data_IF_934788844309
#
_entry.id   IF_934788844309
#
_cell.length_a   1.000
_cell.length_b   1.000
_cell.length_c   1.000
_cell.angle_alpha   90.00
_cell.angle_beta   90.00
_cell.angle_gamma   90.00
#
_symmetry.space_group_name_H-M   'P 1'
#
loop_
_entity.id
_entity.type
_entity.pdbx_description
1 polymer ?
#
# COMPACT_ATOMS: atom_id res chain seq x y z
N UNK A 1 -15.88 12.79 -3.50
CA UNK A 1 -14.40 12.55 -4.38
C UNK A 1 -13.49 12.67 -3.88
N UNK A 2 -11.88 11.83 -3.47
CA UNK A 2 -10.76 12.62 -3.21
C UNK A 2 -10.40 13.54 -4.26
N UNK A 3 -8.99 14.48 -3.78
CA UNK A 3 -8.97 15.55 -4.00
C UNK A 3 -6.78 15.14 -4.13
N UNK A 4 -7.02 14.28 -3.56
CA UNK A 4 -5.06 13.73 -3.61
C UNK A 4 -4.47 12.82 -4.16
N UNK A 5 -3.59 12.75 -4.04
CA UNK A 5 -3.00 11.58 -5.25
C UNK A 5 -3.00 9.79 -5.18
N UNK A 6 -2.93 10.33 -3.71
CA UNK A 6 -4.05 8.62 -3.17
C UNK A 6 -5.28 8.44 -3.51
N UNK A 7 -5.76 7.50 -4.16
CA UNK A 7 -7.15 7.46 -4.88
C UNK A 7 -7.79 5.88 -3.58
N UNK A 8 -6.83 5.03 -3.56
CA UNK A 8 -7.43 3.67 -3.20
C UNK A 8 -7.64 3.19 -1.87
N UNK A 9 -8.99 3.37 -1.80
CA UNK A 9 -9.95 3.45 -0.56
C UNK A 9 -9.40 2.74 0.77
N UNK A 10 -8.84 1.10 0.33
CA UNK A 10 -8.42 0.55 0.83
C UNK A 10 -6.95 1.01 2.03
N UNK A 11 -6.17 1.59 1.01
CA UNK A 11 -4.64 2.05 1.28
C UNK A 11 -5.09 3.47 2.45
N UNK A 12 -5.97 4.07 1.63
CA UNK A 12 -5.92 5.84 2.12
C UNK A 12 -6.38 5.38 3.69
N UNK A 13 -7.44 4.25 3.84
CA UNK A 13 -8.28 3.96 5.53
C UNK A 13 -7.08 3.37 6.07
N UNK A 14 -6.15 2.66 5.84
CA UNK A 14 -5.00 2.10 6.41
C UNK A 14 -3.58 2.98 6.84
N UNK A 15 -3.59 4.01 5.87
CA UNK A 15 -2.50 5.41 6.72
C UNK A 15 -3.14 6.43 7.18
N UNK A 16 -4.25 6.82 7.12
CA UNK A 16 -5.02 7.30 8.08
C UNK A 16 -5.16 6.93 9.24
N UNK A 17 -5.28 5.61 9.30
CA UNK A 17 -5.17 4.74 11.41
C UNK A 17 -3.76 4.70 11.51
N UNK A 18 -2.70 4.79 10.70
CA UNK A 18 -1.79 4.55 11.28
C UNK A 18 -1.22 5.38 12.65
N UNK A 19 -0.92 4.63 13.99
CA UNK A 19 -0.65 5.49 15.33
C UNK A 19 0.56 5.44 15.20
N UNK A 20 1.45 6.29 16.17
CA UNK A 20 2.67 6.04 16.50
C UNK A 20 3.75 4.74 16.48
N UNK A 21 4.19 4.69 15.91
CA UNK A 21 5.71 2.91 15.74
C UNK A 21 4.60 2.13 15.24
N UNK A 22 3.50 2.22 14.15
CA UNK A 22 2.58 1.35 13.39
C UNK A 22 3.88 1.77 12.31
N UNK A 23 3.64 0.50 11.46
CA UNK A 23 4.32 0.40 10.40
C UNK A 23 3.79 -0.68 9.43
N UNK A 24 4.00 0.42 7.49
CA UNK A 24 3.27 -0.33 6.72
C UNK A 24 4.42 -0.44 5.93
N UNK A 25 4.20 -1.60 5.19
CA UNK A 25 5.13 -2.34 4.11
C UNK A 25 4.97 -2.28 2.63
N UNK A 26 5.32 -1.73 1.69
CA UNK A 26 5.26 -1.95 0.43
C UNK A 26 6.56 -2.62 -0.36
N UNK A 27 5.67 -4.21 -0.92
CA UNK A 27 6.65 -5.23 -0.77
C UNK A 27 6.08 -5.12 -2.42
N UNK A 28 7.10 -5.78 -3.06
CA UNK A 28 6.75 -7.01 -4.69
C UNK A 28 5.87 -8.01 -4.24
N UNK A 29 6.02 -8.90 -5.70
CA UNK A 29 5.05 -9.76 -6.05
C UNK A 29 5.86 -11.22 -5.31
N UNK A 30 6.80 -11.24 -4.55
CA UNK A 30 7.82 -12.46 -4.41
C UNK A 30 7.67 -11.69 -3.10
N UNK A 31 7.40 -11.25 -2.35
CA UNK A 31 7.47 -10.16 -0.54
C UNK A 31 6.56 -11.56 0.29
N UNK A 32 7.43 -12.71 0.93
CA UNK A 32 6.16 -13.77 1.80
C UNK A 32 5.19 -12.64 2.91
N UNK A 33 4.39 -12.81 2.86
CA UNK A 33 3.56 -11.82 4.32
C UNK A 33 3.34 -13.24 4.95
N UNK A 34 3.64 -12.86 6.63
CA UNK A 34 3.16 -13.94 7.63
C UNK A 34 1.92 -13.53 8.19
N UNK A 35 1.32 -14.16 8.96
CA UNK A 35 0.23 -13.95 9.44
C UNK A 35 -0.29 -13.23 10.33
N UNK A 36 -1.72 -12.52 9.91
CA UNK A 36 -1.72 -11.35 11.04
C UNK A 36 -1.52 -9.91 10.30
N UNK A 37 -0.71 -9.39 9.46
CA UNK A 37 -1.18 -7.87 9.14
C UNK A 37 -2.00 -7.73 7.94
N UNK A 38 -2.85 -7.11 7.64
CA UNK A 38 -3.40 -6.46 6.65
C UNK A 38 -2.70 -6.62 5.19
N UNK A 39 -3.49 -7.29 4.46
CA UNK A 39 -2.67 -7.07 2.66
C UNK A 39 -3.83 -6.64 2.39
N UNK A 40 -3.17 -5.61 1.40
CA UNK A 40 -4.00 -5.02 0.45
C UNK A 40 -2.77 -5.19 -0.97
N UNK A 41 -3.52 -5.85 -2.34
CA UNK A 41 -2.81 -6.24 -3.40
C UNK A 41 -3.37 -5.51 -4.19
N UNK A 42 -2.01 -4.87 -4.77
CA UNK A 42 -2.65 -3.67 -5.66
C UNK A 42 -2.07 -4.27 -7.23
N UNK A 43 -1.04 -5.77 -7.04
CA UNK A 43 -0.70 -6.18 -8.29
C UNK A 43 -1.49 -6.54 -9.29
N UNK A 44 -1.80 -6.11 -10.59
CA UNK A 44 -2.73 -6.00 -11.54
C UNK A 44 -1.69 -7.07 -12.36
N UNK A 45 -1.05 -6.60 -13.12
CA UNK A 45 0.22 -7.57 -14.22
C UNK A 45 1.62 -7.29 -13.43
N UNK A 46 2.32 -8.46 -14.04
CA UNK A 46 4.08 -8.10 -13.85
C UNK A 46 4.43 -6.43 -13.78
N UNK A 47 5.03 -5.97 -12.77
CA UNK A 47 5.09 -4.57 -13.36
C UNK A 47 4.56 -3.64 -12.98
N UNK A 48 3.09 -3.77 -12.70
CA UNK A 48 1.94 -2.88 -12.63
C UNK A 48 1.45 -3.11 -11.92
N UNK A 49 1.13 -2.21 -10.70
CA UNK A 49 1.94 -1.00 -10.59
C UNK A 49 3.21 -1.22 -10.41
N UNK A 50 4.23 -0.23 -10.10
CA UNK A 50 5.51 -0.56 -10.22
C UNK A 50 5.54 -0.56 -8.59
N UNK A 51 6.55 -0.68 -7.13
CA UNK A 51 6.41 -0.65 -6.55
C UNK A 51 7.28 1.24 -5.92
N UNK A 52 7.82 1.36 -7.15
CA UNK A 52 7.99 2.58 -6.65
C UNK A 52 7.29 4.27 -7.16
N UNK A 53 5.89 3.56 -7.75
CA UNK A 53 5.19 4.10 -7.74
C UNK A 53 4.26 4.18 -7.17
N UNK A 54 4.16 2.76 -6.05
CA UNK A 54 2.95 3.05 -5.23
C UNK A 54 3.67 3.82 -3.90
N UNK A 55 4.94 3.73 -3.49
CA UNK A 55 5.70 4.62 -3.00
C UNK A 55 5.61 6.04 -2.93
N UNK A 56 5.86 6.38 -4.32
CA UNK A 56 5.49 7.76 -4.47
C UNK A 56 4.57 8.30 -4.15
N UNK A 57 3.02 7.71 -4.45
CA UNK A 57 1.86 8.12 -3.99
C UNK A 57 1.62 7.95 -2.61
N UNK A 58 2.44 7.06 -1.87
CA UNK A 58 1.79 7.16 0.00
C UNK A 58 2.86 7.56 0.55
N UNK A 59 3.94 8.40 0.21
CA UNK A 59 5.06 9.55 0.43
C UNK A 59 4.53 10.89 0.15
#
# INVERSE_FOLDING_TARGET
>A
MKRTALLHAELSHAIATLGHGDMLVIGDVGLPIPNGPRRIDLALTPGIPAVADVLRVVL
#
